data_IF_858428907830
#
_entry.id   IF_858428907830
#
_cell.length_a   1.000
_cell.length_b   1.000
_cell.length_c   1.000
_cell.angle_alpha   90.00
_cell.angle_beta   90.00
_cell.angle_gamma   90.00
#
_symmetry.space_group_name_H-M   'P 1'
#
loop_
_entity.id
_entity.type
_entity.pdbx_description
1 polymer ?
#
# COMPACT_ATOMS: atom_id res chain seq x y z
N UNK A 1 16.88 8.44 10.33
CA UNK A 1 16.55 9.20 9.02
C UNK A 1 15.65 9.40 9.20
N UNK A 2 14.79 10.25 8.63
CA UNK A 2 13.54 10.88 8.17
C UNK A 2 13.03 10.49 6.84
N UNK A 3 12.08 9.69 6.24
CA UNK A 3 12.04 9.33 5.15
C UNK A 3 12.13 10.18 4.21
N UNK A 4 11.65 11.94 4.55
CA UNK A 4 12.63 12.29 3.43
C UNK A 4 14.00 12.73 2.74
N UNK A 5 15.10 11.86 3.55
CA UNK A 5 16.52 11.97 3.61
C UNK A 5 16.22 10.73 2.67
N UNK A 6 16.27 9.35 2.63
CA UNK A 6 15.95 8.54 1.93
C UNK A 6 16.03 8.98 1.04
N UNK A 7 14.92 9.50 0.02
CA UNK A 7 13.83 9.92 -0.93
C UNK A 7 15.36 11.20 -1.84
N UNK A 8 15.85 11.83 -1.01
CA UNK A 8 16.71 12.70 -1.45
C UNK A 8 17.81 12.28 -1.70
N UNK A 9 18.39 11.38 -1.28
CA UNK A 9 19.65 10.46 -0.99
C UNK A 9 19.73 9.94 -2.91
N UNK A 10 18.56 9.47 -3.45
CA UNK A 10 18.47 8.75 -4.87
C UNK A 10 18.90 9.76 -5.54
N UNK A 11 20.69 9.71 -6.09
CA UNK A 11 21.53 10.50 -7.11
C UNK A 11 21.07 10.31 -8.59
N UNK A 12 20.25 9.60 -8.94
CA UNK A 12 19.30 10.13 -10.25
C UNK A 12 17.78 10.07 -10.01
N UNK A 13 17.31 10.94 -10.29
CA UNK A 13 15.68 11.06 -10.10
C UNK A 13 15.10 10.68 -10.86
N UNK A 14 13.80 9.57 -10.48
CA UNK A 14 13.75 8.78 -11.81
C UNK A 14 12.46 9.64 -12.93
N UNK A 15 12.39 9.60 -14.27
CA UNK A 15 11.83 9.99 -15.00
C UNK A 15 10.29 9.95 -15.02
N UNK A 16 9.80 8.66 -14.62
CA UNK A 16 8.50 8.02 -14.47
C UNK A 16 8.14 7.52 -13.26
N UNK A 17 7.10 7.69 -12.51
CA UNK A 17 6.47 7.05 -11.85
C UNK A 17 5.26 6.94 -11.84
N UNK A 18 5.36 5.24 -11.62
CA UNK A 18 3.76 4.61 -11.35
C UNK A 18 3.34 4.45 -9.95
N UNK A 19 2.41 4.74 -10.20
CA UNK A 19 1.40 4.42 -8.81
C UNK A 19 -0.01 3.90 -9.02
N UNK A 20 0.07 2.92 -7.46
CA UNK A 20 -1.36 2.97 -7.44
C UNK A 20 -2.76 3.67 -7.64
N UNK A 21 -3.84 3.48 -8.18
CA UNK A 21 -4.42 4.34 -8.49
C UNK A 21 -5.45 4.81 -7.19
N UNK A 22 -4.89 4.97 -6.14
CA UNK A 22 -5.85 5.10 -4.49
C UNK A 22 -4.74 6.48 -4.01
N UNK A 23 -5.74 7.25 -3.44
CA UNK A 23 -5.39 8.36 -2.59
C UNK A 23 -4.14 8.44 -2.17
N UNK A 24 -4.38 7.23 -1.25
CA UNK A 24 -3.04 7.25 -0.52
C UNK A 24 -1.96 6.97 -0.90
N UNK A 25 -1.64 6.49 -2.18
CA UNK A 25 -0.91 5.74 -2.92
C UNK A 25 -0.30 7.59 -3.71
N UNK A 26 -0.87 7.69 -4.30
CA UNK A 26 -1.11 9.24 -4.63
C UNK A 26 -0.65 10.55 -4.01
N UNK A 27 -0.49 10.67 -3.01
CA UNK A 27 -0.49 11.12 -1.87
C UNK A 27 1.10 11.29 -1.68
N UNK A 28 1.34 9.84 -1.29
CA UNK A 28 2.70 9.44 -1.23
C UNK A 28 3.69 9.52 -2.20
N UNK A 29 3.20 9.58 -3.52
CA UNK A 29 3.67 9.80 -4.82
C UNK A 29 4.19 11.34 -4.75
N UNK A 30 3.21 11.92 -4.44
CA UNK A 30 3.38 13.54 -4.54
C UNK A 30 4.45 14.16 -3.68
N UNK A 31 4.78 13.87 -2.59
CA UNK A 31 5.42 14.05 -2.02
C UNK A 31 6.85 13.34 -1.97
N UNK A 32 7.10 11.98 -2.79
CA UNK A 32 8.42 11.38 -2.91
C UNK A 32 9.16 12.05 -4.16
N UNK A 33 8.50 12.05 -5.28
CA UNK A 33 8.70 12.80 -6.22
C UNK A 33 7.72 13.88 -6.50
N UNK A 34 8.12 15.09 -6.10
CA UNK A 34 7.51 16.08 -6.44
C UNK A 34 7.50 17.15 -7.71
N UNK A 35 8.31 16.82 -8.35
CA UNK A 35 9.17 17.19 -9.47
C UNK A 35 9.13 16.27 -10.66
N UNK A 36 7.91 15.59 -10.10
CA UNK A 36 7.04 14.96 -11.26
C UNK A 36 5.52 15.20 -11.40
N UNK A 37 5.07 16.34 -12.08
CA UNK A 37 3.60 16.55 -12.63
C UNK A 37 2.82 15.37 -12.63
N UNK A 38 2.42 14.70 -13.69
CA UNK A 38 2.12 13.35 -13.29
C UNK A 38 2.59 12.59 -13.26
N UNK A 39 1.72 11.23 -12.59
CA UNK A 39 2.10 10.23 -12.23
C UNK A 39 1.58 9.04 -13.51
N UNK A 40 1.69 7.82 -13.70
CA UNK A 40 1.26 6.87 -14.47
C UNK A 40 0.48 5.85 -13.54
N UNK A 41 -0.88 5.89 -14.12
CA UNK A 41 -2.04 5.04 -12.67
C UNK A 41 -1.74 3.60 -13.10
N UNK A 42 -1.15 2.51 -12.59
CA UNK A 42 -1.02 1.40 -13.32
C UNK A 42 -2.25 0.63 -11.98
N UNK A 43 -3.13 0.20 -12.51
CA UNK A 43 -4.25 -0.55 -11.46
C UNK A 43 -3.56 -2.15 -11.07
N UNK A 44 -2.78 -2.75 -11.91
CA UNK A 44 -1.91 -4.20 -11.87
C UNK A 44 -1.21 -3.58 -10.04
N UNK A 45 -0.81 -2.80 -9.70
CA UNK A 45 -0.29 -2.14 -8.57
C UNK A 45 -0.84 -2.30 -7.24
N UNK A 46 -2.38 -2.80 -7.39
CA UNK A 46 -3.34 -2.79 -6.48
C UNK A 46 -2.96 -3.35 -5.19
N UNK A 47 -2.96 -3.17 -4.03
CA UNK A 47 -3.13 -4.02 -2.93
C UNK A 47 -3.55 -5.53 -2.88
N UNK A 48 -3.24 -6.77 -2.52
CA UNK A 48 -4.14 -7.78 -2.19
C UNK A 48 -5.49 -7.59 -1.91
N UNK A 49 -6.51 -8.29 -2.37
CA UNK A 49 -7.98 -7.58 -1.70
C UNK A 49 -7.94 -8.79 -0.74
N UNK A 50 -8.25 -8.45 0.53
CA UNK A 50 -8.13 -9.26 1.89
C UNK A 50 -9.78 -10.08 2.12
N UNK A 51 -10.65 -9.00 1.38
CA UNK A 51 -12.42 -10.04 1.01
C UNK A 51 -12.67 -9.45 2.62
N UNK A 52 -13.35 -10.44 3.27
CA UNK A 52 -13.75 -10.47 4.55
C UNK A 52 -13.12 -9.72 5.42
N UNK A 53 -11.83 -9.73 5.52
CA UNK A 53 -10.63 -9.40 6.44
C UNK A 53 -10.35 -8.06 6.23
N UNK A 54 -10.72 -7.06 5.23
CA UNK A 54 -10.57 -5.48 5.45
C UNK A 54 -11.36 -5.00 5.96
N UNK A 55 -10.46 -4.09 6.89
CA UNK A 55 -11.05 -3.41 8.41
C UNK A 55 -11.21 -4.22 9.39
N UNK A 56 -11.02 -5.39 9.53
CA UNK A 56 -11.08 -6.43 10.66
C UNK A 56 -10.05 -6.24 11.73
N UNK A 57 -9.91 -6.24 12.84
CA UNK A 57 -8.95 -6.06 13.56
C UNK A 57 -7.94 -8.20 13.35
N UNK A 58 -7.10 -7.89 14.23
CA UNK A 58 -5.97 -9.04 14.18
C UNK A 58 -7.21 -10.01 14.60
N UNK A 59 -7.63 -9.76 16.14
CA UNK A 59 -8.44 -10.22 17.36
C UNK A 59 -9.83 -10.96 16.47
N UNK A 60 -10.43 -10.13 15.58
CA UNK A 60 -11.57 -10.61 14.48
C UNK A 60 -11.33 -11.25 14.07
N UNK A 61 -10.39 -11.41 13.35
CA UNK A 61 -10.18 -12.62 12.34
C UNK A 61 -9.50 -13.56 13.31
N UNK A 62 -8.47 -13.74 14.08
CA UNK A 62 -7.90 -14.72 15.12
C UNK A 62 -9.38 -15.65 15.40
N UNK A 63 -10.61 -15.05 16.49
CA UNK A 63 -11.74 -15.31 16.26
C UNK A 63 -12.48 -16.62 15.21
N UNK A 64 -12.54 -15.89 14.20
CA UNK A 64 -13.07 -16.28 13.17
C UNK A 64 -12.49 -17.86 12.50
N UNK A 65 -11.03 -17.80 12.81
CA UNK A 65 -10.06 -18.37 12.23
C UNK A 65 -10.27 -19.72 13.54
N UNK A 66 -10.02 -19.54 14.47
CA UNK A 66 -10.34 -20.50 15.71
C UNK A 66 -11.66 -21.08 15.71
N UNK A 67 -12.54 -19.85 15.58
CA UNK A 67 -13.51 -20.96 16.06
C UNK A 67 -13.74 -21.87 14.61
N UNK A 68 -13.46 -21.48 13.59
CA UNK A 68 -13.72 -22.66 12.53
C UNK A 68 -13.05 -24.23 12.80
N UNK A 69 -11.99 -23.99 13.95
CA UNK A 69 -11.62 -25.57 13.96
C UNK A 69 -11.53 -26.29 14.91
N UNK A 70 -12.74 -25.67 15.57
CA UNK A 70 -13.59 -26.20 16.96
C UNK A 70 -14.30 -27.12 16.06
N UNK A 71 -14.91 -26.92 15.27
CA UNK A 71 -16.12 -27.92 14.53
C UNK A 71 -16.27 -28.50 13.82
N UNK A 72 -14.65 -29.14 13.62
CA UNK A 72 -14.32 -30.13 12.47
C UNK A 72 -14.16 -31.07 13.53
N UNK A 73 -14.75 -32.68 14.53
CA UNK A 73 -14.81 -33.71 14.97
C UNK A 73 -13.87 -34.51 13.83
#
# INVERSE_FOLDING_TARGET
MAQGEVLRSVKCLPRIVFVIPLGRTLTTANLAAPFIETHVKEPPLLEINFGAWEGATREDITQTITGRVQESD
#
